data_IF_705729435397
#
_entry.id   IF_705729435397
#
_cell.length_a   1.000
_cell.length_b   1.000
_cell.length_c   1.000
_cell.angle_alpha   90.00
_cell.angle_beta   90.00
_cell.angle_gamma   90.00
#
_symmetry.space_group_name_H-M   'P 1'
#
loop_
_entity.id
_entity.type
_entity.pdbx_description
1 polymer ?
#
# COMPACT_ATOMS: atom_id res chain seq x y z
N UNK A 1 -35.72 2.43 -17.06
CA UNK A 1 -34.43 2.16 -16.69
C UNK A 1 -33.66 1.31 -17.13
N UNK A 2 -32.47 2.76 -17.34
CA UNK A 2 -31.43 1.46 -17.69
C UNK A 2 -30.05 1.07 -17.03
N UNK A 3 -30.48 -0.07 -17.11
CA UNK A 3 -29.78 -1.10 -15.83
C UNK A 3 -27.98 -0.89 -16.68
N UNK A 4 -27.70 -0.27 -15.69
CA UNK A 4 -25.93 -0.63 -15.80
C UNK A 4 -25.33 -1.67 -15.73
N UNK A 5 -24.99 -2.45 -16.08
CA UNK A 5 -24.36 -3.41 -15.32
C UNK A 5 -23.22 -3.16 -15.14
N UNK A 6 -22.42 -2.12 -14.75
CA UNK A 6 -20.83 -1.98 -14.15
C UNK A 6 -21.03 -0.67 -12.77
N UNK A 7 -22.58 -1.06 -12.59
CA UNK A 7 -22.77 -0.11 -10.89
C UNK A 7 -22.35 -1.03 -9.69
N UNK A 8 -21.52 -2.10 -10.03
CA UNK A 8 -21.43 -3.22 -8.79
C UNK A 8 -20.21 -4.01 -8.95
N UNK A 9 -19.19 -3.04 -8.67
CA UNK A 9 -18.07 -3.52 -8.12
C UNK A 9 -16.70 -2.97 -8.14
N UNK A 10 -16.96 -1.39 -7.93
CA UNK A 10 -15.87 -0.39 -7.43
C UNK A 10 -16.09 -0.83 -5.51
N UNK A 11 -15.25 -1.88 -5.12
CA UNK A 11 -15.42 -2.04 -3.49
C UNK A 11 -14.51 -1.05 -2.27
N UNK A 12 -13.75 -0.06 -3.17
CA UNK A 12 -13.46 0.80 -2.15
C UNK A 12 -14.24 1.31 -1.04
N UNK A 13 -13.24 0.88 0.33
CA UNK A 13 -14.30 1.42 1.01
C UNK A 13 -14.26 2.66 1.55
N UNK A 14 -15.65 3.07 2.12
CA UNK A 14 -16.33 4.23 2.98
C UNK A 14 -15.13 4.66 3.73
N UNK A 15 -14.07 5.50 3.80
CA UNK A 15 -13.42 6.04 4.66
C UNK A 15 -13.48 7.46 5.51
N UNK A 16 -14.41 7.36 6.57
CA UNK A 16 -14.70 8.39 7.27
C UNK A 16 -13.42 9.08 7.96
N UNK A 17 -12.01 8.27 8.13
CA UNK A 17 -11.37 8.82 8.99
C UNK A 17 -10.39 9.58 7.65
N UNK A 18 -10.64 9.47 6.48
CA UNK A 18 -9.79 10.67 5.12
C UNK A 18 -9.58 12.02 5.74
N UNK A 19 -10.34 12.83 6.08
CA UNK A 19 -9.79 14.05 6.98
C UNK A 19 -8.78 14.06 7.83
N UNK A 20 -9.31 12.76 8.80
CA UNK A 20 -8.32 13.02 9.87
C UNK A 20 -6.99 12.70 9.72
N UNK A 21 -6.86 11.62 8.62
CA UNK A 21 -5.72 11.42 7.61
C UNK A 21 -4.88 12.11 7.02
N UNK A 22 -5.40 13.28 6.12
CA UNK A 22 -4.64 14.09 6.07
C UNK A 22 -4.27 15.05 6.90
N UNK A 23 -4.97 15.34 7.86
CA UNK A 23 -4.61 16.72 9.03
C UNK A 23 -3.40 15.90 9.63
N UNK A 24 -3.35 14.67 9.86
CA UNK A 24 -2.25 13.95 10.49
C UNK A 24 -1.17 13.87 9.99
N UNK A 25 -1.54 13.50 8.91
CA UNK A 25 -0.22 12.86 7.91
C UNK A 25 0.38 14.71 7.74
N UNK A 26 0.31 15.59 7.64
CA UNK A 26 0.81 17.16 7.67
C UNK A 26 1.64 17.63 8.57
N UNK A 27 1.28 17.50 10.01
CA UNK A 27 1.19 17.84 11.34
C UNK A 27 2.73 16.65 11.05
N UNK A 28 3.26 15.78 10.83
CA UNK A 28 4.15 14.60 11.02
C UNK A 28 4.55 15.18 9.61
N UNK A 29 4.48 16.17 8.60
CA UNK A 29 5.05 16.04 7.47
C UNK A 29 5.33 15.51 6.34
N UNK A 30 4.34 14.28 6.71
CA UNK A 30 4.56 13.29 5.43
C UNK A 30 3.76 13.30 4.48
N UNK A 31 3.63 12.56 3.49
CA UNK A 31 2.74 12.55 2.28
C UNK A 31 2.90 13.16 0.99
N UNK A 32 3.68 14.10 1.16
CA UNK A 32 3.83 15.07 -0.45
C UNK A 32 5.24 14.80 -0.83
N UNK A 33 6.03 14.31 -0.23
CA UNK A 33 7.54 13.83 -0.65
C UNK A 33 8.29 12.46 -0.84
N UNK A 34 8.74 11.70 -1.42
CA UNK A 34 9.57 10.41 -1.27
C UNK A 34 10.40 10.79 0.26
N UNK A 35 10.34 9.72 1.34
CA UNK A 35 11.54 9.56 2.38
C UNK A 35 12.73 8.99 1.82
N UNK A 36 13.90 8.86 1.42
CA UNK A 36 14.77 8.08 1.40
C UNK A 36 14.91 7.13 2.81
N UNK A 37 14.38 6.77 3.85
CA UNK A 37 14.63 6.08 4.82
C UNK A 37 13.30 5.19 4.84
N UNK A 38 12.00 5.33 4.09
CA UNK A 38 11.03 4.58 3.87
C UNK A 38 11.37 4.15 2.43
N UNK A 39 12.34 4.55 1.55
CA UNK A 39 12.58 3.62 0.48
C UNK A 39 13.23 2.32 0.78
N UNK A 40 14.35 2.70 2.15
CA UNK A 40 14.84 1.62 2.56
C UNK A 40 14.91 0.82 3.21
N UNK A 41 13.27 1.32 3.90
CA UNK A 41 12.84 0.79 5.06
C UNK A 41 11.54 -0.68 3.79
N UNK A 42 11.39 0.13 2.96
CA UNK A 42 10.74 -0.45 1.66
C UNK A 42 11.72 -1.94 0.77
N UNK A 43 12.76 -1.24 0.37
CA UNK A 43 13.85 -2.54 0.15
C UNK A 43 13.70 -3.56 1.43
N UNK A 44 14.32 -3.34 2.77
CA UNK A 44 14.57 -4.28 3.61
C UNK A 44 13.14 -5.57 3.91
N UNK A 45 11.95 -4.51 3.43
CA UNK A 45 10.58 -5.45 3.71
C UNK A 45 10.66 -6.28 2.74
N UNK A 46 10.62 -5.98 1.16
CA UNK A 46 11.04 -7.05 -0.05
C UNK A 46 11.63 -8.13 -0.06
N UNK A 47 13.02 -8.06 0.75
CA UNK A 47 14.05 -9.09 1.01
C UNK A 47 13.45 -9.66 2.58
N UNK A 48 12.94 -9.12 2.90
CA UNK A 48 12.37 -10.52 4.42
C UNK A 48 11.39 -11.36 3.89
N UNK A 49 10.61 -10.66 2.64
CA UNK A 49 9.31 -11.23 2.70
C UNK A 49 9.26 -11.70 0.85
N UNK A 50 10.34 -11.64 0.47
CA UNK A 50 10.63 -12.80 -1.00
C UNK A 50 10.06 -11.78 -2.08
N UNK A 51 9.13 -10.55 -1.97
CA UNK A 51 8.19 -10.01 -2.46
C UNK A 51 8.91 -8.95 -3.97
N UNK A 52 8.72 -9.17 -5.09
CA UNK A 52 9.59 -8.03 -5.52
C UNK A 52 8.97 -6.65 -5.44
N UNK A 53 8.18 -6.20 -5.28
CA UNK A 53 7.46 -4.92 -5.17
C UNK A 53 6.93 -4.61 -3.33
N UNK A 54 7.73 -3.66 -3.33
CA UNK A 54 7.23 -3.14 -1.73
C UNK A 54 7.02 -1.41 -1.32
N UNK A 55 6.27 -1.18 -0.43
CA UNK A 55 5.78 0.22 -0.51
C UNK A 55 5.47 0.35 0.79
N UNK A 56 5.61 1.95 1.11
CA UNK A 56 5.10 2.79 2.56
C UNK A 56 4.45 3.72 1.69
N UNK A 57 3.30 3.22 2.21
CA UNK A 57 1.99 3.77 1.28
C UNK A 57 1.14 4.57 2.22
N UNK A 58 1.39 5.89 2.04
CA UNK A 58 0.20 7.23 2.81
C UNK A 58 -1.31 6.99 1.80
N UNK A 59 -2.30 7.08 2.19
CA UNK A 59 -3.42 7.60 1.39
C UNK A 59 -4.12 8.65 1.62
N UNK A 60 -4.21 9.52 1.13
CA UNK A 60 -5.46 11.01 0.99
C UNK A 60 -6.88 10.96 0.64
N UNK A 61 -7.31 11.43 0.66
CA UNK A 61 -8.85 11.55 0.10
C UNK A 61 -9.16 11.12 -1.14
N UNK A 62 -8.05 11.51 -2.39
CA UNK A 62 -8.34 11.09 -3.72
C UNK A 62 -7.39 10.03 -4.08
N UNK A 63 -6.03 10.00 -3.53
CA UNK A 63 -5.12 9.13 -4.21
C UNK A 63 -4.21 8.57 -2.63
N UNK A 64 -3.38 7.67 -3.43
CA UNK A 64 -2.43 6.89 -2.69
C UNK A 64 -1.17 7.42 -3.18
N UNK A 65 -0.09 7.80 -1.77
CA UNK A 65 1.51 8.30 -2.53
C UNK A 65 1.79 7.09 -1.81
N UNK A 66 3.54 6.68 -2.86
CA UNK A 66 4.27 5.77 -2.23
C UNK A 66 5.17 6.69 -1.49
N UNK A 67 5.79 6.95 -0.29
CA UNK A 67 6.46 7.77 0.15
C UNK A 67 7.77 6.82 0.17
N UNK A 68 7.52 5.55 0.86
CA UNK A 68 8.81 4.51 0.14
C UNK A 68 8.30 3.67 -0.99
N UNK A 69 9.50 3.25 -1.87
CA UNK A 69 8.97 2.34 -2.97
C UNK A 69 10.02 1.43 -3.07
N UNK A 70 10.17 0.40 -3.12
CA UNK A 70 11.35 -0.72 -4.08
C UNK A 70 10.26 -1.13 -4.94
N UNK A 71 11.28 -1.55 -6.28
CA UNK A 71 10.87 -2.18 -7.22
C UNK A 71 12.21 -3.13 -7.97
N UNK A 72 11.90 -3.76 -8.29
CA UNK A 72 12.91 -4.78 -9.35
C UNK A 72 13.92 -3.79 -9.79
N UNK A 73 15.36 -4.83 -10.03
CA UNK A 73 16.36 -3.61 -10.81
C UNK A 73 15.95 -3.50 -12.46
N UNK A 74 15.89 -2.30 -13.10
CA UNK A 74 15.31 -2.99 -14.45
C UNK A 74 13.90 -2.13 -14.30
N UNK A 75 13.34 -2.16 -13.68
CA UNK A 75 11.69 -1.09 -13.27
C UNK A 75 12.63 0.19 -13.15
N UNK A 76 12.31 0.98 -14.27
CA UNK A 76 12.57 2.62 -13.79
C UNK A 76 11.36 3.42 -12.83
N UNK A 77 12.10 4.09 -11.99
CA UNK A 77 10.99 4.88 -11.09
C UNK A 77 10.62 5.98 -12.14
N UNK A 78 9.15 5.50 -12.81
CA UNK A 78 8.89 6.50 -13.68
C UNK A 78 8.35 8.41 -12.64
N UNK A 79 9.03 8.92 -13.40
CA UNK A 79 8.27 10.41 -12.67
C UNK A 79 6.77 10.53 -13.02
N UNK A 80 6.08 10.43 -12.25
CA UNK A 80 4.76 10.87 -12.26
C UNK A 80 3.69 10.28 -13.35
N UNK A 81 3.36 8.78 -13.08
CA UNK A 81 2.14 8.32 -13.44
C UNK A 81 1.92 6.85 -13.15
N UNK A 82 0.67 6.78 -12.61
CA UNK A 82 0.01 5.49 -11.93
C UNK A 82 1.28 4.18 -11.73
N UNK A 83 0.96 3.77 -11.57
CA UNK A 83 1.48 1.98 -10.81
C UNK A 83 0.92 1.20 -12.24
N UNK A 84 2.50 1.24 -13.10
CA UNK A 84 2.27 0.17 -13.98
C UNK A 84 0.52 0.33 -15.25
N UNK A 85 0.85 1.78 -16.24
CA UNK A 85 0.57 0.98 -17.82
C UNK A 85 1.24 -0.21 -18.00
N UNK A 86 1.15 -1.51 -18.16
CA UNK A 86 1.85 -2.34 -18.65
C UNK A 86 2.31 -2.01 -20.32
N UNK A 87 3.19 -1.61 -20.68
CA UNK A 87 3.65 -1.21 -21.67
C UNK A 87 4.63 0.16 -21.32
N UNK A 88 4.88 1.16 -19.98
CA UNK A 88 5.54 2.77 -20.10
C UNK A 88 6.95 2.28 -18.62
N UNK A 89 6.86 1.41 -18.77
CA UNK A 89 8.73 1.13 -18.14
C UNK A 89 8.64 1.64 -16.80
N UNK A 90 7.96 2.01 -15.63
CA UNK A 90 8.21 2.41 -14.63
C UNK A 90 6.75 2.37 -13.89
N UNK A 91 6.89 2.33 -12.14
CA UNK A 91 5.99 2.05 -11.46
C UNK A 91 6.41 3.70 -10.52
N UNK A 92 5.24 4.33 -11.10
CA UNK A 92 5.34 5.63 -10.37
C UNK A 92 4.72 5.67 -9.06
N UNK A 93 5.00 6.99 -8.19
CA UNK A 93 5.31 6.90 -6.72
C UNK A 93 3.26 7.34 -6.28
N UNK A 94 1.94 7.49 -7.38
CA UNK A 94 0.76 7.56 -7.11
C UNK A 94 0.61 6.57 -7.54
N UNK A 95 -0.53 6.39 -6.97
CA UNK A 95 -1.91 5.46 -7.69
C UNK A 95 -3.41 6.09 -7.69
N UNK A 96 -4.38 5.59 -8.41
CA UNK A 96 -5.55 6.23 -7.72
C UNK A 96 -5.95 5.60 -6.22
N UNK A 97 -6.77 6.02 -5.76
CA UNK A 97 -6.84 5.76 -4.00
C UNK A 97 -8.12 4.20 -4.68
N UNK A 98 -8.82 3.72 -5.21
CA UNK A 98 -9.50 2.80 -5.86
C UNK A 98 -8.92 2.00 -6.34
N UNK A 99 -7.83 1.81 -6.78
CA UNK A 99 -6.86 0.93 -6.90
C UNK A 99 -6.22 0.34 -6.03
N UNK A 100 -5.76 -1.42 -6.27
CA UNK A 100 -5.35 -1.74 -5.45
C UNK A 100 -5.82 -2.44 -3.88
N UNK A 101 -5.06 -2.63 -3.13
CA UNK A 101 -5.38 -3.07 -1.48
C UNK A 101 -5.59 -2.71 -0.17
N UNK A 102 -4.33 -1.74 -0.06
CA UNK A 102 -4.09 -0.89 0.67
C UNK A 102 -5.35 -0.08 1.67
N UNK A 103 -6.53 0.76 0.44
CA UNK A 103 -7.83 1.23 0.94
C UNK A 103 -8.24 0.36 2.13
N UNK A 104 -8.32 -0.82 1.67
CA UNK A 104 -9.23 -1.83 2.77
C UNK A 104 -8.09 -2.20 3.98
N UNK A 105 -7.03 -2.14 3.61
CA UNK A 105 -6.01 -2.31 5.04
C UNK A 105 -6.38 -1.30 6.20
N UNK A 106 -6.44 0.23 5.84
CA UNK A 106 -6.21 1.28 6.15
C UNK A 106 -7.98 1.54 6.74
N UNK A 107 -9.16 1.30 5.95
CA UNK A 107 -10.28 1.31 6.74
C UNK A 107 -10.82 -0.01 7.14
N UNK A 108 -10.00 -1.19 7.45
CA UNK A 108 -10.74 -2.25 8.33
C UNK A 108 -9.28 -2.33 9.42
N UNK A 109 -8.23 -1.12 9.13
CA UNK A 109 -7.48 -1.48 10.73
C UNK A 109 -7.01 -2.53 10.70
N UNK A 110 -6.92 -3.64 9.91
CA UNK A 110 -6.29 -5.05 10.83
C UNK A 110 -5.16 -5.24 8.74
N UNK A 111 -4.24 -6.26 9.46
CA UNK A 111 -3.24 -7.06 8.25
C UNK A 111 -4.49 -7.66 7.36
N UNK A 112 -3.96 -7.51 6.14
CA UNK A 112 -4.25 -8.28 5.16
C UNK A 112 -2.96 -8.89 4.50
N UNK A 113 -3.58 -10.65 4.00
CA UNK A 113 -2.75 -11.38 3.18
C UNK A 113 -3.60 -12.07 2.17
N UNK A 114 -3.17 -11.65 0.71
CA UNK A 114 -3.90 -12.85 -0.14
C UNK A 114 -2.82 -13.18 -0.65
N UNK A 115 -2.74 -14.97 -0.41
CA UNK A 115 -1.97 -15.27 -0.88
C UNK A 115 -1.78 -15.80 -2.48
N UNK A 116 -3.44 -16.12 -3.21
CA UNK A 116 -3.54 -15.37 -4.62
C UNK A 116 -4.96 -14.28 -4.68
N UNK A 117 -4.85 -13.18 -5.18
CA UNK A 117 -5.90 -12.44 -5.17
C UNK A 117 -7.28 -13.10 -6.00
N UNK A 118 -6.70 -13.74 -7.03
CA UNK A 118 -8.19 -14.49 -7.44
C UNK A 118 -9.05 -15.35 -6.85
N UNK A 119 -8.75 -15.90 -5.58
CA UNK A 119 -8.97 -16.84 -4.70
C UNK A 119 -10.07 -16.59 -4.03
N UNK A 120 -10.11 -14.84 -3.50
CA UNK A 120 -11.15 -13.94 -3.29
C UNK A 120 -11.83 -13.22 -4.07
N UNK A 121 -13.20 -13.28 -4.44
CA UNK A 121 -14.11 -12.87 -5.37
C UNK A 121 -14.10 -11.58 -5.25
N UNK A 122 -13.95 -10.75 -3.80
CA UNK A 122 -14.08 -9.27 -3.47
C UNK A 122 -12.57 -8.43 -3.76
N UNK A 123 -11.85 -9.15 -4.15
CA UNK A 123 -10.41 -8.86 -4.78
C UNK A 123 -9.78 -8.91 -6.30
N UNK A 124 -10.71 -10.36 -6.89
CA UNK A 124 -10.51 -10.47 -7.98
C UNK A 124 -10.98 -9.35 -8.94
N UNK A 125 -11.67 -8.47 -9.11
CA UNK A 125 -12.26 -7.91 -9.61
C UNK A 125 -11.76 -5.93 -9.71
N UNK A 126 -10.67 -5.94 -8.85
CA UNK A 126 -9.73 -4.86 -9.07
C UNK A 126 -8.66 -4.59 -10.08
N UNK A 127 -8.53 -3.42 -10.70
CA UNK A 127 -7.69 -3.21 -11.97
C UNK A 127 -6.53 -3.69 -11.68
N UNK A 128 -6.10 -3.79 -10.87
CA UNK A 128 -4.49 -3.73 -10.59
C UNK A 128 -4.18 -5.72 -11.09
N UNK A 129 -5.45 -6.28 -10.89
CA UNK A 129 -5.05 -7.76 -11.20
C UNK A 129 -4.89 -7.71 -12.92
N UNK A 130 -5.68 -6.95 -13.72
CA UNK A 130 -5.78 -7.15 -15.12
C UNK A 130 -4.94 -6.43 -15.50
N UNK A 131 -4.89 -4.95 -15.49
CA UNK A 131 -3.62 -4.04 -15.72
C UNK A 131 -2.14 -4.10 -15.32
N UNK A 132 -1.91 -4.84 -14.11
CA UNK A 132 -0.24 -5.15 -13.88
C UNK A 132 -0.36 -6.39 -13.70
N UNK A 133 -0.95 -7.52 -13.56
CA UNK A 133 -0.83 -9.18 -13.59
C UNK A 133 -0.63 -9.36 -12.24
N UNK A 134 -1.12 -8.22 -11.11
CA UNK A 134 -0.74 -8.76 -9.42
C UNK A 134 -1.17 -10.02 -9.38
N UNK A 135 -0.77 -10.99 -8.81
CA UNK A 135 -1.51 -12.39 -8.04
C UNK A 135 -1.38 -12.30 -6.39
N UNK A 136 -0.34 -11.48 -5.42
CA UNK A 136 -0.14 -11.58 -4.22
C UNK A 136 -0.31 -10.36 -3.55
N UNK A 137 -1.01 -10.11 -2.49
CA UNK A 137 -0.99 -8.75 -2.16
C UNK A 137 -0.53 -9.19 0.32
N UNK A 138 0.61 -8.48 0.63
CA UNK A 138 0.25 -8.61 1.84
C UNK A 138 0.21 -7.53 2.07
N UNK A 139 0.05 -7.09 3.57
CA UNK A 139 0.35 -5.60 3.96
C UNK A 139 -0.99 -5.35 5.31
N UNK A 140 -0.55 -4.44 5.83
CA UNK A 140 0.00 -3.84 7.83
C UNK A 140 -0.64 -2.29 7.85
N UNK A 141 -1.60 -2.35 8.72
CA UNK A 141 -1.77 -0.42 8.73
C UNK A 141 -0.23 0.09 9.66
N UNK A 142 -0.41 1.31 9.18
CA UNK A 142 0.26 1.81 10.14
C UNK A 142 -0.12 2.81 11.03
N UNK A 143 -0.91 2.34 12.09
CA UNK A 143 -2.00 2.84 13.60
C UNK A 143 -0.26 3.51 14.76
N UNK A 144 -1.01 4.89 14.12
CA UNK A 144 -0.10 6.15 15.04
C UNK A 144 -0.15 5.96 16.08
N UNK A 145 0.30 6.52 17.42
CA UNK A 145 0.15 6.81 19.12
C UNK A 145 -0.90 7.69 19.25
N UNK A 146 -1.75 8.67 18.22
CA UNK A 146 -3.41 8.92 18.33
C UNK A 146 -4.33 8.21 18.00
N UNK A 147 -3.93 6.87 17.18
CA UNK A 147 -4.58 5.43 16.89
C UNK A 147 -5.10 6.06 15.48
N UNK A 148 -4.16 7.08 14.52
CA UNK A 148 -5.30 7.13 13.44
C UNK A 148 -3.96 6.49 12.55
N UNK A 149 -5.17 5.08 11.11
CA UNK A 149 -4.41 4.85 10.55
C UNK A 149 -3.28 5.78 9.35
N UNK A 150 -2.35 5.97 9.15
CA UNK A 150 -1.71 6.95 8.74
C UNK A 150 -1.68 6.13 7.12
N UNK A 151 -1.64 4.90 6.91
CA UNK A 151 -1.30 4.54 5.70
C UNK A 151 -0.82 2.72 5.73
N UNK A 152 0.04 2.06 4.88
CA UNK A 152 -0.17 1.09 5.07
C UNK A 152 1.81 0.62 4.65
N UNK A 153 2.28 -0.20 5.11
CA UNK A 153 3.15 -0.94 4.63
C UNK A 153 2.93 -2.12 3.56
N UNK A 154 3.37 -2.37 2.56
CA UNK A 154 2.73 -3.43 1.78
C UNK A 154 3.93 -4.11 0.38
N UNK A 155 3.30 -5.30 0.73
CA UNK A 155 4.32 -6.11 -0.88
C UNK A 155 3.44 -6.72 -1.78
N UNK A 156 3.57 -6.82 -2.65
CA UNK A 156 2.41 -7.09 -4.14
C UNK A 156 4.14 -8.24 -4.95
N UNK A 157 3.28 -9.06 -5.48
CA UNK A 157 4.04 -10.13 -6.44
C UNK A 157 2.78 -9.90 -7.75
N UNK A 158 3.37 -10.50 -9.20
CA UNK A 158 2.94 -11.23 -9.86
C UNK A 158 2.66 -12.83 -9.84
N UNK A 159 3.46 -13.14 -8.88
CA UNK A 159 3.33 -14.73 -8.27
C UNK A 159 2.67 -14.82 -7.51
N UNK A 160 1.96 -15.90 -6.93
CA UNK A 160 1.00 -16.53 -5.92
C UNK A 160 1.84 -17.12 -4.71
N UNK A 161 1.97 -16.28 -3.70
CA UNK A 161 2.43 -16.35 -2.60
C UNK A 161 2.01 -17.25 -0.96
N UNK A 162 2.15 -18.48 -0.79
CA UNK A 162 1.37 -19.16 0.16
C UNK A 162 2.44 -18.18 1.87
N UNK A 163 2.33 -17.60 1.94
CA UNK A 163 2.90 -16.81 2.89
C UNK A 163 2.53 -16.75 4.43
N UNK A 164 1.17 -17.44 4.49
CA UNK A 164 0.26 -18.03 5.56
C UNK A 164 0.34 -17.29 6.75
N UNK A 165 0.63 -17.62 7.59
CA UNK A 165 0.75 -17.11 8.96
C UNK A 165 1.67 -16.24 9.26
N UNK A 166 2.44 -16.88 8.83
CA UNK A 166 4.06 -16.49 8.95
C UNK A 166 4.27 -15.11 8.13
N UNK A 167 4.05 -15.12 7.10
CA UNK A 167 4.37 -13.47 6.51
C UNK A 167 3.02 -12.29 7.50
N UNK A 168 1.71 -13.38 7.61
CA UNK A 168 0.90 -12.60 8.76
C UNK A 168 1.23 -11.51 9.71
N UNK A 169 2.32 -12.61 10.08
CA UNK A 169 3.22 -11.88 11.38
C UNK A 169 4.52 -11.17 10.99
N UNK A 170 5.11 -11.56 9.85
CA UNK A 170 6.27 -10.37 9.84
C UNK A 170 5.88 -9.19 9.39
N UNK A 171 4.48 -9.15 8.54
CA UNK A 171 4.15 -7.51 7.90
C UNK A 171 3.30 -6.73 9.14
N UNK A 172 2.92 -7.78 10.81
CA UNK A 172 2.85 -7.01 11.61
C UNK A 172 3.68 -6.33 12.32
N UNK A 173 5.38 -7.15 12.86
CA UNK A 173 5.82 -6.84 12.99
C UNK A 173 6.82 -5.63 11.78
N UNK A 174 7.12 -5.93 11.07
CA UNK A 174 7.04 -4.50 10.26
C UNK A 174 6.77 -3.58 10.42
N UNK A 175 5.19 -3.32 10.22
CA UNK A 175 4.59 -2.44 10.59
C UNK A 175 4.95 -1.18 12.44
N UNK A 176 4.75 -2.26 12.64
CA UNK A 176 5.00 -2.10 13.73
C UNK A 176 6.26 -1.45 14.31
N UNK A 177 7.63 -1.64 13.58
CA UNK A 177 9.14 -1.43 13.58
C UNK A 177 8.88 0.34 12.66
N UNK A 178 8.26 0.08 11.80
CA UNK A 178 7.96 1.50 10.96
C UNK A 178 7.51 2.72 11.79
N UNK A 179 6.36 2.35 12.93
CA UNK A 179 5.40 3.16 13.28
C UNK A 179 6.40 3.65 14.70
N UNK A 180 7.10 2.85 14.84
CA UNK A 180 8.21 3.25 15.90
C UNK A 180 9.38 4.19 15.21
N UNK A 181 9.50 4.27 13.77
CA UNK A 181 10.42 4.80 13.74
C UNK A 181 9.97 6.37 13.75
N UNK A 182 8.07 6.15 13.26
CA UNK A 182 7.87 7.54 12.85
C UNK A 182 7.45 8.29 14.51
N UNK A 183 7.51 7.91 15.11
CA UNK A 183 7.44 8.22 16.73
C UNK A 183 8.43 8.87 16.67
N UNK A 184 10.19 8.50 16.90
CA UNK A 184 11.18 8.94 16.99
C UNK A 184 11.41 9.91 16.19
N UNK A 185 10.95 10.15 15.28
CA UNK A 185 11.23 11.24 14.30
C UNK A 185 9.97 12.56 14.59
N UNK A 186 8.58 12.14 15.30
CA UNK A 186 7.82 13.25 16.33
C UNK A 186 8.52 13.87 16.85
N UNK A 187 8.88 12.69 17.80
CA UNK A 187 9.82 13.06 19.18
C UNK A 187 11.24 14.17 18.81
N UNK A 188 11.68 14.20 17.51
CA UNK A 188 13.17 14.91 17.29
C UNK A 188 14.22 13.81 17.41
N UNK A 189 14.55 12.61 17.41
CA UNK A 189 15.42 11.57 17.74
C UNK A 189 16.23 11.30 16.34
N UNK A 190 16.01 11.44 15.13
CA UNK A 190 16.51 11.01 14.09
C UNK A 190 16.81 12.19 12.92
#
# INVERSE_FOLDING_TARGET
MTYDPTGHMLLTPIDNEAPTRVRRLRELGFGEQPDPAFDEFARRLAEVTGAPFSMVNFIDENRQFFAGLHTPAGTHSGSDLGAAAAGSGGVGRYMARDHGYCPHVVVRRKALVLEDVCDYPRFAGNPVVDEIGIRSYMGAPLIDRTGVALGTICVVDTDVHPWGRVGLETIKTMAAELVEQIHRREDGMI
#
